data_IF_834661980631
#
_entry.id   IF_834661980631
#
_cell.length_a   1.000
_cell.length_b   1.000
_cell.length_c   1.000
_cell.angle_alpha   90.00
_cell.angle_beta   90.00
_cell.angle_gamma   90.00
#
_symmetry.space_group_name_H-M   'P 1'
#
loop_
_entity.id
_entity.type
_entity.pdbx_description
1 polymer ?
#
# COMPACT_ATOMS: atom_id res chain seq x y z
N UNK A 1 -17.88 -36.94 12.15
CA UNK A 1 -17.14 -35.36 11.72
C UNK A 1 -16.69 -35.66 10.28
N UNK A 2 -17.49 -34.79 9.17
CA UNK A 2 -17.46 -34.78 7.76
C UNK A 2 -15.85 -34.45 7.37
N UNK A 3 -14.80 -35.15 6.79
CA UNK A 3 -13.32 -34.63 6.46
C UNK A 3 -13.42 -33.14 6.52
N UNK A 4 -12.73 -32.17 6.26
CA UNK A 4 -12.52 -30.92 5.93
C UNK A 4 -12.11 -31.08 4.58
N UNK A 5 -12.33 -31.14 3.42
CA UNK A 5 -12.07 -31.76 2.35
C UNK A 5 -11.15 -30.47 2.26
N UNK A 6 -9.74 -30.91 2.71
CA UNK A 6 -8.72 -29.54 2.76
C UNK A 6 -8.21 -28.46 1.46
N UNK A 7 -8.98 -29.28 0.17
CA UNK A 7 -9.46 -28.68 -1.14
C UNK A 7 -9.52 -27.62 -1.49
N UNK A 8 -11.25 -27.96 -0.57
CA UNK A 8 -12.44 -26.48 -0.23
C UNK A 8 -11.63 -25.73 0.21
N UNK A 9 -10.89 -25.80 1.73
CA UNK A 9 -10.51 -25.06 2.59
C UNK A 9 -9.17 -24.04 1.95
N UNK A 10 -8.08 -24.51 1.49
CA UNK A 10 -7.21 -23.75 0.65
C UNK A 10 -7.51 -22.39 -0.21
N UNK A 11 -8.93 -23.26 -1.13
CA UNK A 11 -9.35 -22.52 -2.10
C UNK A 11 -9.76 -21.31 -1.66
N UNK A 12 -10.66 -21.22 -0.77
CA UNK A 12 -11.36 -20.70 0.03
C UNK A 12 -10.31 -19.42 0.93
N UNK A 13 -9.76 -19.84 1.55
CA UNK A 13 -8.84 -18.97 1.87
C UNK A 13 -7.72 -18.44 1.01
N UNK A 14 -7.27 -18.96 0.06
CA UNK A 14 -6.51 -18.07 -1.39
C UNK A 14 -7.62 -16.92 -1.40
N UNK A 15 -8.87 -17.64 -1.77
CA UNK A 15 -9.99 -16.52 -2.07
C UNK A 15 -9.85 -14.62 -1.36
N UNK A 16 -10.07 -15.45 0.07
CA UNK A 16 -10.38 -14.39 1.08
C UNK A 16 -9.20 -13.44 1.07
N UNK A 17 -8.00 -14.09 0.96
CA UNK A 17 -6.51 -13.54 0.87
C UNK A 17 -6.33 -12.32 0.09
N UNK A 18 -7.07 -12.90 -1.24
CA UNK A 18 -7.37 -11.85 -2.62
C UNK A 18 -8.33 -10.67 -2.69
N UNK A 19 -9.31 -10.88 -1.59
CA UNK A 19 -10.03 -10.29 -1.52
C UNK A 19 -9.54 -8.82 -0.40
N UNK A 20 -9.10 -9.76 0.50
CA UNK A 20 -8.54 -8.62 1.42
C UNK A 20 -7.60 -7.54 0.66
N UNK A 21 -6.66 -8.21 0.23
CA UNK A 21 -5.25 -7.98 -0.87
C UNK A 21 -5.76 -6.85 -1.67
N UNK A 22 -6.61 -6.98 -2.50
CA UNK A 22 -7.25 -6.17 -3.67
C UNK A 22 -8.29 -5.05 -2.62
N UNK A 23 -9.05 -5.10 -1.77
CA UNK A 23 -9.51 -4.33 -1.22
C UNK A 23 -8.69 -2.91 -0.20
N UNK A 24 -6.94 -3.82 -0.12
CA UNK A 24 -6.42 -2.44 0.74
C UNK A 24 -5.65 -1.72 -0.39
N UNK A 25 -5.60 -2.41 -1.65
CA UNK A 25 -4.81 -1.85 -3.15
C UNK A 25 -5.73 -1.19 -3.51
N UNK A 26 -7.03 -0.78 -3.15
CA UNK A 26 -7.97 -0.17 -3.89
C UNK A 26 -8.02 0.87 -2.96
N UNK A 27 -7.95 1.02 -1.61
CA UNK A 27 -8.23 2.03 -0.37
C UNK A 27 -6.71 3.17 -0.85
N UNK A 28 -5.62 2.30 -1.16
CA UNK A 28 -4.25 3.27 -0.90
C UNK A 28 -4.18 3.81 -2.90
N UNK A 29 -4.61 3.13 -3.99
CA UNK A 29 -5.23 4.20 -4.62
C UNK A 29 -5.83 5.09 -4.59
N UNK A 30 -7.33 5.08 -4.06
CA UNK A 30 -8.22 5.73 -3.65
C UNK A 30 -7.09 6.82 -2.58
N UNK A 31 -6.45 7.02 -1.79
CA UNK A 31 -5.88 7.81 -0.94
C UNK A 31 -4.71 8.58 -1.91
N UNK A 32 -4.01 7.66 -2.67
CA UNK A 32 -3.19 8.50 -3.84
C UNK A 32 -3.62 9.23 -4.79
N UNK A 33 -4.82 8.99 -5.29
CA UNK A 33 -5.34 10.16 -6.24
C UNK A 33 -5.95 11.53 -5.41
N UNK A 34 -6.50 10.85 -4.00
CA UNK A 34 -7.33 12.56 -3.17
C UNK A 34 -5.86 13.17 -3.33
N UNK A 35 -4.74 12.65 -2.45
CA UNK A 35 -3.66 13.82 -2.19
C UNK A 35 -3.08 14.17 -3.67
N UNK A 36 -2.75 13.64 -4.99
CA UNK A 36 -2.62 14.34 -6.18
C UNK A 36 -3.81 15.30 -6.40
N UNK A 37 -5.09 15.17 -6.00
CA UNK A 37 -6.28 16.35 -6.60
C UNK A 37 -6.17 17.13 -5.60
N UNK A 38 -5.77 16.73 -4.30
CA UNK A 38 -5.32 18.18 -3.15
C UNK A 38 -4.33 18.74 -3.46
N UNK A 39 -2.86 18.36 -4.18
CA UNK A 39 -2.28 18.89 -4.53
C UNK A 39 -2.41 20.10 -5.56
N UNK A 40 -3.19 19.58 -6.61
CA UNK A 40 -3.69 20.09 -8.19
C UNK A 40 -4.88 21.34 -7.27
N UNK A 41 -5.43 21.21 -6.32
CA UNK A 41 -6.37 22.24 -5.67
C UNK A 41 -5.61 23.48 -5.22
N UNK A 42 -4.65 22.51 -4.16
CA UNK A 42 -3.88 24.03 -3.56
C UNK A 42 -3.07 24.53 -4.28
N UNK A 43 -2.18 23.93 -5.60
CA UNK A 43 -1.87 24.74 -6.03
C UNK A 43 -2.72 26.24 -7.19
N UNK A 44 -3.69 25.64 -7.16
CA UNK A 44 -4.75 26.34 -8.10
C UNK A 44 -5.24 27.32 -7.22
N UNK A 45 -5.63 26.83 -5.88
CA UNK A 45 -6.05 27.70 -5.30
C UNK A 45 -4.83 28.79 -4.75
N UNK A 46 -3.46 28.39 -4.69
CA UNK A 46 -2.81 29.89 -4.43
C UNK A 46 -2.33 30.69 -5.83
N UNK A 47 -2.67 29.63 -6.90
CA UNK A 47 -2.52 30.74 -8.35
C UNK A 47 -4.05 31.79 -8.70
N UNK A 48 -5.10 31.19 -8.15
CA UNK A 48 -6.02 32.56 -8.02
C UNK A 48 -6.20 33.14 -7.21
N UNK A 49 -5.26 32.64 -5.93
CA UNK A 49 -5.47 33.69 -4.69
C UNK A 49 -4.15 35.23 -5.10
N UNK A 50 -2.94 34.50 -6.21
CA UNK A 50 -2.27 35.10 -5.90
C UNK A 50 -2.39 36.22 -7.46
N UNK A 51 -3.30 35.79 -8.32
CA UNK A 51 -3.90 36.44 -9.64
C UNK A 51 -4.82 37.61 -9.34
N UNK A 52 -5.95 37.11 -8.31
CA UNK A 52 -7.06 38.51 -7.72
C UNK A 52 -6.21 39.11 -6.58
N UNK A 53 -6.02 40.20 -7.00
CA UNK A 53 -5.28 41.27 -6.03
C UNK A 53 -6.69 41.91 -6.30
N UNK A 54 -6.74 42.14 -4.74
CA UNK A 54 -7.95 43.08 -4.14
C UNK A 54 -7.56 43.84 -2.96
N UNK A 55 -7.19 45.35 -3.52
CA UNK A 55 -6.33 46.43 -2.74
C UNK A 55 -7.04 46.28 -1.01
N UNK A 56 -8.30 45.82 -0.93
CA UNK A 56 -8.57 46.23 0.41
C UNK A 56 -8.23 44.51 1.49
N UNK A 57 -8.02 43.72 0.68
CA UNK A 57 -7.36 42.32 1.88
C UNK A 57 -6.31 42.22 1.67
N UNK A 58 -5.21 42.80 1.11
CA UNK A 58 -4.11 42.21 0.89
C UNK A 58 -3.22 41.16 1.46
N UNK A 59 -3.15 41.85 3.41
CA UNK A 59 -2.46 40.77 4.51
C UNK A 59 -3.61 39.57 4.40
N UNK A 60 -4.63 39.46 4.04
CA UNK A 60 -5.29 37.91 4.80
C UNK A 60 -4.87 37.25 3.40
N UNK A 61 -4.86 37.80 2.14
CA UNK A 61 -4.24 37.12 0.56
C UNK A 61 -3.09 36.69 0.49
N UNK A 62 -2.06 37.10 1.93
CA UNK A 62 -0.46 37.24 1.57
C UNK A 62 -0.73 35.58 2.95
N UNK A 63 -1.28 35.87 3.58
CA UNK A 63 -1.81 34.91 4.81
C UNK A 63 -1.73 33.68 4.46
N UNK A 64 -2.73 33.58 3.49
CA UNK A 64 -3.58 32.49 2.66
C UNK A 64 -2.70 31.97 1.82
N UNK A 65 -1.74 32.55 1.07
CA UNK A 65 -1.03 31.63 0.15
C UNK A 65 0.20 31.20 0.96
N UNK A 66 0.58 32.55 2.19
CA UNK A 66 1.55 31.30 3.03
C UNK A 66 1.50 30.01 3.43
N UNK A 67 -0.21 30.04 4.13
CA UNK A 67 -0.48 28.54 4.32
C UNK A 67 -0.78 27.65 3.12
N UNK A 68 -1.32 27.89 2.51
CA UNK A 68 -1.49 27.09 1.11
C UNK A 68 -0.12 26.65 1.06
N UNK A 69 0.80 26.99 0.39
CA UNK A 69 2.17 26.88 -0.25
C UNK A 69 2.75 26.08 1.23
N UNK A 70 2.72 25.87 2.26
CA UNK A 70 3.15 25.32 3.39
C UNK A 70 2.49 24.36 3.39
N UNK A 71 1.09 23.61 3.31
CA UNK A 71 0.61 22.55 3.04
C UNK A 71 0.47 22.46 1.89
N UNK A 72 1.06 22.85 1.02
CA UNK A 72 1.41 22.15 -0.32
C UNK A 72 3.03 21.38 -0.30
N UNK A 73 3.79 21.98 -0.17
CA UNK A 73 5.25 21.55 0.73
C UNK A 73 4.76 20.51 1.33
N UNK A 74 4.52 20.37 2.51
CA UNK A 74 3.78 19.23 3.34
C UNK A 74 3.72 18.18 2.91
N UNK A 75 2.37 18.83 1.92
CA UNK A 75 1.60 16.86 1.13
C UNK A 75 2.47 16.72 -0.04
N UNK A 76 3.18 17.59 -0.57
CA UNK A 76 4.87 16.82 -1.61
C UNK A 76 5.69 16.20 -0.52
N UNK A 77 5.96 16.98 0.63
CA UNK A 77 7.24 15.74 1.36
C UNK A 77 6.67 14.94 2.06
N UNK A 78 5.01 14.74 2.16
CA UNK A 78 5.39 13.17 2.40
C UNK A 78 4.61 12.25 1.92
N UNK A 79 4.46 13.08 0.17
CA UNK A 79 4.15 12.10 -0.92
C UNK A 79 5.62 11.59 -1.32
N UNK A 80 6.53 11.89 -1.11
CA UNK A 80 7.74 11.67 -1.06
C UNK A 80 7.94 10.40 0.29
N UNK A 81 8.21 10.93 0.95
CA UNK A 81 8.41 10.27 2.44
C UNK A 81 7.70 8.69 2.25
N UNK A 82 6.40 8.82 2.09
CA UNK A 82 5.59 7.54 1.66
C UNK A 82 5.95 7.07 0.05
N UNK A 83 6.83 6.24 0.03
CA UNK A 83 7.24 5.51 -0.93
C UNK A 83 5.80 4.86 -1.52
N UNK A 84 4.71 5.44 -2.24
CA UNK A 84 3.75 5.26 -2.45
C UNK A 84 3.51 4.32 -3.86
N UNK A 85 4.49 4.30 -4.56
CA UNK A 85 4.83 3.38 -5.56
C UNK A 85 5.27 2.25 -5.42
N UNK A 86 6.40 2.19 -3.81
CA UNK A 86 6.76 1.06 -3.60
C UNK A 86 5.74 -0.07 -2.71
N UNK A 87 5.00 0.92 -1.92
CA UNK A 87 3.83 0.17 -1.57
C UNK A 87 2.65 0.04 -2.38
N UNK A 88 2.39 -0.34 -3.09
CA UNK A 88 1.53 -0.23 -4.50
C UNK A 88 1.95 -1.37 -5.08
N UNK A 89 3.47 -1.63 -5.98
CA UNK A 89 4.19 -2.32 -6.23
C UNK A 89 4.67 -3.58 -5.03
N UNK A 90 4.18 -3.43 -4.48
CA UNK A 90 4.48 -4.44 -3.21
C UNK A 90 3.24 -5.32 -3.12
N UNK A 91 2.44 -4.44 -2.67
CA UNK A 91 0.97 -5.24 -2.60
C UNK A 91 0.72 -5.62 -3.92
N UNK A 92 0.89 -5.31 -5.48
CA UNK A 92 0.36 -5.67 -6.62
C UNK A 92 1.28 -6.64 -6.56
N UNK A 93 2.70 -7.24 -6.22
CA UNK A 93 3.40 -8.34 -6.60
C UNK A 93 2.67 -9.32 -5.78
N UNK A 94 2.64 -9.01 -4.57
CA UNK A 94 2.05 -10.04 -3.61
C UNK A 94 0.12 -10.37 -3.98
N UNK A 95 -0.22 -9.89 -5.11
CA UNK A 95 -1.66 -10.33 -5.56
C UNK A 95 -1.32 -10.67 -6.82
N UNK A 96 -0.34 -10.65 -7.33
CA UNK A 96 -0.45 -11.25 -8.41
C UNK A 96 0.15 -12.78 -7.96
N UNK A 97 1.42 -13.00 -7.30
CA UNK A 97 2.08 -14.52 -7.11
C UNK A 97 0.61 -14.92 -6.43
N UNK A 98 -0.67 -14.31 -5.37
CA UNK A 98 -1.69 -14.74 -5.05
C UNK A 98 -2.45 -15.37 -6.14
N UNK A 99 -2.40 -15.02 -7.31
CA UNK A 99 -3.11 -15.11 -8.55
C UNK A 99 -2.66 -16.42 -9.21
N UNK A 100 -1.48 -16.54 -9.28
CA UNK A 100 -0.51 -17.58 -10.30
C UNK A 100 -0.96 -18.63 -9.21
N UNK A 101 -0.80 -18.83 -7.88
CA UNK A 101 -1.03 -19.72 -6.77
C UNK A 101 -2.45 -20.57 -7.13
N UNK A 102 -3.28 -19.11 -7.24
CA UNK A 102 -4.93 -19.85 -7.74
C UNK A 102 -4.89 -20.72 -8.78
N UNK A 103 -4.41 -19.92 -9.92
CA UNK A 103 -4.48 -20.60 -10.96
C UNK A 103 -3.40 -22.31 -11.36
N UNK A 104 -2.23 -22.15 -10.49
CA UNK A 104 -2.02 -23.64 -10.05
C UNK A 104 -2.62 -24.36 -9.48
N UNK A 105 -3.66 -24.27 -8.64
CA UNK A 105 -4.58 -24.82 -7.87
C UNK A 105 -5.68 -25.46 -8.54
N UNK A 106 -6.27 -24.07 -9.22
CA UNK A 106 -7.38 -24.72 -10.08
C UNK A 106 -7.13 -25.74 -11.92
N UNK A 107 -5.81 -25.44 -12.06
CA UNK A 107 -5.08 -26.03 -12.61
C UNK A 107 -5.04 -27.93 -12.55
N UNK A 108 -4.37 -27.94 -10.93
CA UNK A 108 -4.19 -29.11 -10.81
C UNK A 108 -5.50 -30.01 -10.44
N UNK A 109 -6.49 -29.22 -10.34
CA UNK A 109 -7.62 -29.66 -9.34
C UNK A 109 -8.31 -30.17 -11.02
N UNK A 110 -8.22 -29.64 -11.87
CA UNK A 110 -9.16 -29.65 -13.29
C UNK A 110 -8.31 -30.66 -14.47
N UNK A 111 -7.26 -30.80 -13.90
CA UNK A 111 -6.60 -32.01 -14.35
C UNK A 111 -6.09 -33.42 -13.86
N UNK A 112 -7.47 -33.01 -12.39
CA UNK A 112 -7.02 -34.46 -11.78
C UNK A 112 -5.49 -34.70 -11.14
N UNK A 113 -4.93 -33.87 -11.06
CA UNK A 113 -3.12 -34.57 -10.74
C UNK A 113 -3.37 -33.48 -9.05
N UNK A 114 -4.15 -33.89 -8.34
CA UNK A 114 -4.55 -33.21 -7.19
C UNK A 114 -4.11 -34.54 -5.53
N UNK A 115 -2.75 -34.82 -5.88
CA UNK A 115 -2.26 -35.58 -5.38
C UNK A 115 -1.85 -35.12 -3.87
N UNK A 116 -1.59 -35.56 -2.45
CA UNK A 116 -1.90 -35.09 -1.36
C UNK A 116 -0.18 -34.33 -1.26
N UNK A 117 0.65 -35.20 -1.67
CA UNK A 117 2.36 -34.47 -1.91
C UNK A 117 2.33 -33.05 -2.75
N UNK A 118 1.11 -32.96 -3.53
CA UNK A 118 0.75 -31.07 -4.37
C UNK A 118 0.15 -30.64 -3.56
N UNK A 119 -1.03 -31.08 -3.22
CA UNK A 119 -1.32 -30.05 -1.64
C UNK A 119 -0.51 -29.67 -0.85
N UNK A 120 0.39 -30.06 -0.15
CA UNK A 120 1.61 -29.71 0.42
C UNK A 120 2.28 -28.87 -0.08
N UNK A 121 2.63 -29.10 -0.94
CA UNK A 121 3.55 -28.09 -2.25
C UNK A 121 2.79 -26.73 -1.95
N UNK A 122 1.68 -26.64 -2.45
CA UNK A 122 0.87 -25.40 -2.62
C UNK A 122 0.86 -24.78 -1.76
N UNK A 123 0.81 -25.65 -0.31
CA UNK A 123 0.44 -24.90 1.11
C UNK A 123 1.90 -24.44 1.66
N UNK A 124 2.73 -24.97 1.35
CA UNK A 124 4.17 -24.33 1.54
C UNK A 124 4.42 -22.81 1.00
N UNK A 125 3.76 -22.84 -0.86
CA UNK A 125 4.08 -22.20 -1.44
C UNK A 125 3.31 -20.76 -0.86
N UNK A 126 2.02 -20.91 -1.03
CA UNK A 126 1.16 -20.13 0.18
C UNK A 126 1.57 -19.54 1.59
N UNK A 127 2.27 -20.24 1.85
CA UNK A 127 3.03 -19.50 3.62
C UNK A 127 4.23 -19.13 2.92
N UNK A 128 5.00 -19.32 2.30
CA UNK A 128 6.54 -18.76 1.81
C UNK A 128 6.12 -17.08 0.78
N UNK A 129 4.67 -17.33 0.52
CA UNK A 129 4.43 -16.23 0.27
C UNK A 129 4.39 -14.64 1.54
N UNK A 130 3.31 -15.29 2.04
CA UNK A 130 3.25 -14.58 3.24
C UNK A 130 4.08 -14.06 4.74
N UNK A 131 5.01 -15.05 4.69
CA UNK A 131 6.66 -15.16 5.24
C UNK A 131 7.16 -14.19 4.40
N UNK A 132 7.36 -14.30 3.32
CA UNK A 132 8.25 -13.25 2.55
C UNK A 132 7.47 -11.24 2.80
N UNK A 133 6.38 -11.79 2.42
CA UNK A 133 5.47 -10.49 2.84
C UNK A 133 5.81 -10.05 4.81
N UNK A 134 5.67 -11.00 5.62
CA UNK A 134 6.01 -10.48 7.08
C UNK A 134 7.26 -10.17 7.39
N UNK A 135 8.65 -10.92 6.57
CA UNK A 135 9.82 -10.85 7.33
C UNK A 135 10.19 -9.33 6.75
N UNK A 136 9.92 -9.10 5.48
CA UNK A 136 10.20 -7.38 4.64
C UNK A 136 9.28 -6.27 6.10
N UNK A 137 8.32 -6.21 6.44
CA UNK A 137 7.32 -5.62 7.46
C UNK A 137 8.10 -5.81 8.90
N UNK A 138 8.82 -6.84 8.97
CA UNK A 138 9.65 -6.71 10.64
C UNK A 138 10.71 -5.74 10.22
N UNK A 139 11.80 -6.44 8.31
CA UNK A 139 13.17 -5.61 8.21
C UNK A 139 12.69 -3.95 7.77
N UNK A 140 11.50 -3.37 7.79
CA UNK A 140 11.26 -2.06 7.91
C UNK A 140 11.17 -1.56 9.04
N UNK A 141 10.30 -1.93 10.23
CA UNK A 141 10.03 -1.97 11.66
C UNK A 141 11.51 -1.33 12.40
N UNK A 142 12.24 -2.63 12.52
CA UNK A 142 13.98 -3.03 12.53
C UNK A 142 14.48 -1.53 12.13
N UNK A 143 14.57 -1.47 11.09
CA UNK A 143 15.23 0.00 10.51
C UNK A 143 14.62 1.24 10.89
N UNK A 144 13.07 0.97 11.07
CA UNK A 144 12.89 2.39 11.96
C UNK A 144 13.17 2.75 12.96
N UNK A 145 13.28 1.76 13.89
CA UNK A 145 13.95 1.80 15.26
C UNK A 145 15.17 1.92 15.52
N UNK A 146 16.16 1.43 14.60
CA UNK A 146 17.52 1.85 14.37
C UNK A 146 17.77 3.75 14.20
N UNK A 147 17.02 3.85 13.13
CA UNK A 147 17.26 5.64 12.74
C UNK A 147 16.78 6.31 13.70
N UNK A 148 15.65 5.72 14.60
CA UNK A 148 15.27 6.92 15.84
C UNK A 148 16.49 7.08 17.20
N UNK A 149 16.72 5.90 17.04
CA UNK A 149 17.75 5.72 18.37
C UNK A 149 19.29 6.57 17.77
N UNK A 150 19.56 6.43 16.31
CA UNK A 150 21.00 7.29 16.33
C UNK A 150 20.49 8.61 15.74
N UNK A 151 19.28 9.19 15.49
CA UNK A 151 19.23 10.31 15.81
C UNK A 151 19.21 10.88 17.57
N UNK A 152 18.60 10.08 18.54
CA UNK A 152 19.43 10.60 19.97
C UNK A 152 20.60 10.88 20.41
N UNK A 153 21.59 10.12 19.78
CA UNK A 153 22.84 9.89 20.15
C UNK A 153 23.76 10.32 19.64
N UNK A 154 23.29 11.43 18.44
CA UNK A 154 24.28 12.54 17.93
C UNK A 154 23.76 13.93 18.74
N UNK A 155 23.02 14.48 19.35
CA UNK A 155 22.78 15.41 19.62
C UNK A 155 22.90 15.49 21.71
N UNK A 156 24.22 14.65 21.99
CA UNK A 156 24.98 15.12 23.60
C UNK A 156 26.11 15.48 23.08
#
# INVERSE_FOLDING_TARGET
MKPINIEVFLLSEVENGIEILKSKVNLLKKKTKIINMLTLLLGGLITITLGLTLDAYQELQRNLALCLSAILTAVNGWSIIFDYKKLWIRQKSTLLNLYQLKNDICFSQSAGLLSHDKQLELFERYQCIWESNGSEWRNINRKSSHAFTSAQITND
#
